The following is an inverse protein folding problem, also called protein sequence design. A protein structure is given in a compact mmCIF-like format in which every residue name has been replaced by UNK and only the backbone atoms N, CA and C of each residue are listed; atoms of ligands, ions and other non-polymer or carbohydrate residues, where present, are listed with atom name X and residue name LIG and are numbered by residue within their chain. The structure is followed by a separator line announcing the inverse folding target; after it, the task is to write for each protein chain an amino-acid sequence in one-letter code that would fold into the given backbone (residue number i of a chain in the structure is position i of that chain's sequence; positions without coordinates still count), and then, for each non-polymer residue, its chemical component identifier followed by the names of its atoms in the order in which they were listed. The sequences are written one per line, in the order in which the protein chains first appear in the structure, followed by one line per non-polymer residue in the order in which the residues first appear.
data_IF_094104157957
#
_entry.id   IF_094104157957
#
_cell.length_a   1.000
_cell.length_b   1.000
_cell.length_c   1.000
_cell.angle_alpha   90.00
_cell.angle_beta   90.00
_cell.angle_gamma   90.00
#
_symmetry.space_group_name_H-M   'P 1'
#
loop_
_entity.id
_entity.type
_entity.pdbx_description
1 polymer ?
#
# COMPACT_ATOMS: atom_id res chain seq x y z
N UNK A 1 -49.26 -19.35 24.07
CA UNK A 1 -48.81 -17.93 23.28
C UNK A 1 -47.08 -17.76 23.44
N UNK A 2 -46.83 -18.50 22.02
CA UNK A 2 -45.30 -18.61 21.74
C UNK A 2 -45.00 -16.98 21.04
N UNK A 3 -44.39 -16.49 21.40
CA UNK A 3 -43.74 -14.74 21.46
C UNK A 3 -43.21 -15.17 20.12
N UNK A 4 -43.40 -15.29 18.67
CA UNK A 4 -42.16 -15.04 17.72
C UNK A 4 -40.84 -13.86 17.69
N UNK A 5 -39.68 -14.75 17.36
CA UNK A 5 -38.51 -13.75 17.41
C UNK A 5 -38.30 -13.65 16.57
N UNK A 6 -38.44 -12.19 16.29
CA UNK A 6 -38.19 -11.51 14.95
C UNK A 6 -37.27 -11.86 14.02
N UNK A 7 -37.00 -12.11 12.80
CA UNK A 7 -36.11 -12.39 11.89
C UNK A 7 -35.02 -11.45 12.42
N UNK A 8 -33.60 -11.96 11.74
CA UNK A 8 -32.22 -10.89 11.53
C UNK A 8 -32.06 -10.24 10.57
N UNK A 9 -31.90 -8.61 11.17
CA UNK A 9 -32.01 -7.67 10.41
C UNK A 9 -31.09 -7.94 9.19
N UNK A 10 -31.45 -7.36 8.14
CA UNK A 10 -30.83 -7.25 6.80
C UNK A 10 -29.67 -6.45 6.69
N UNK A 11 -28.27 -7.60 6.56
CA UNK A 11 -27.10 -7.14 6.44
C UNK A 11 -26.95 -6.21 5.90
N UNK A 12 -26.70 -4.45 5.98
CA UNK A 12 -26.32 -3.42 5.43
C UNK A 12 -24.79 -3.62 4.58
N UNK A 13 -24.88 -3.26 3.07
CA UNK A 13 -24.63 -3.52 2.37
C UNK A 13 -22.62 -3.08 2.74
N UNK A 14 -21.77 -3.99 2.45
CA UNK A 14 -20.47 -3.37 2.85
C UNK A 14 -19.53 -2.21 2.13
N UNK A 15 -19.42 -1.11 2.34
CA UNK A 15 -18.98 -0.28 1.72
C UNK A 15 -17.54 -0.50 2.09
N UNK A 16 -16.89 -0.93 1.11
CA UNK A 16 -15.88 -0.93 0.67
C UNK A 16 -14.60 0.01 0.53
N UNK A 17 -14.93 0.89 0.09
CA UNK A 17 -14.19 2.16 0.66
C UNK A 17 -13.38 2.30 1.93
N UNK A 18 -14.98 2.40 2.56
CA UNK A 18 -14.23 2.32 4.11
C UNK A 18 -13.57 1.50 4.96
N UNK A 19 -13.88 0.18 4.25
CA UNK A 19 -13.18 -1.45 4.47
C UNK A 19 -11.40 -0.69 4.25
N UNK A 20 -11.55 -0.63 3.46
CA UNK A 20 -9.73 -0.07 2.76
C UNK A 20 -9.51 0.75 3.69
N UNK A 21 -9.77 2.09 3.64
CA UNK A 21 -9.71 3.15 4.61
C UNK A 21 -9.58 2.78 6.10
N UNK A 22 -10.46 1.77 6.66
CA UNK A 22 -9.86 1.11 7.80
C UNK A 22 -8.47 0.23 8.18
N UNK A 23 -8.60 -0.54 6.91
CA UNK A 23 -6.97 -1.26 6.77
C UNK A 23 -6.02 -0.15 6.75
N UNK A 24 -6.10 0.85 6.21
CA UNK A 24 -4.74 1.89 6.20
C UNK A 24 -4.74 2.55 7.55
N UNK A 25 -5.92 2.74 8.27
CA UNK A 25 -5.88 3.76 9.59
C UNK A 25 -4.76 2.55 10.93
N UNK A 26 -5.05 0.90 10.57
CA UNK A 26 -4.65 0.08 11.25
C UNK A 26 -3.23 -0.27 10.87
N UNK A 27 -2.92 -0.02 9.86
CA UNK A 27 -1.36 -0.02 9.58
C UNK A 27 -0.58 1.25 10.15
N UNK A 28 -1.18 2.58 9.93
CA UNK A 28 -0.96 3.91 10.78
C UNK A 28 -0.74 3.73 12.53
N UNK A 29 -2.04 3.14 12.90
CA UNK A 29 -1.88 3.06 14.37
C UNK A 29 -1.18 1.54 14.85
N UNK A 30 -0.53 0.65 14.01
CA UNK A 30 0.33 -0.11 14.20
C UNK A 30 1.80 0.55 14.00
N UNK A 31 2.29 1.39 13.09
CA UNK A 31 3.21 1.80 13.03
C UNK A 31 3.55 2.99 14.68
N UNK A 32 2.34 3.68 14.37
CA UNK A 32 1.99 4.54 15.97
C UNK A 32 3.00 3.86 16.76
N UNK A 33 1.98 2.42 17.43
CA UNK A 33 2.33 1.91 18.31
C UNK A 33 4.24 1.40 18.46
N UNK A 34 5.04 0.91 17.57
CA UNK A 34 5.86 0.27 17.28
C UNK A 34 7.19 1.63 17.30
N UNK A 35 6.70 2.91 16.49
CA UNK A 35 7.44 3.82 16.87
C UNK A 35 7.41 4.23 18.45
N UNK A 36 6.61 4.27 18.95
CA UNK A 36 6.22 5.39 20.36
C UNK A 36 7.10 3.51 21.44
N UNK A 37 7.07 2.95 21.00
CA UNK A 37 7.83 1.41 22.20
C UNK A 37 8.87 1.46 21.78
N UNK A 38 9.68 1.63 20.55
CA UNK A 38 11.15 1.34 19.76
C UNK A 38 11.68 2.74 19.41
N UNK A 39 11.35 3.60 19.92
CA UNK A 39 11.38 5.14 19.28
C UNK A 39 13.29 5.38 18.93
N UNK A 40 13.77 5.02 19.89
CA UNK A 40 15.57 5.18 19.40
C UNK A 40 16.08 3.91 18.39
N UNK A 41 15.40 2.59 17.87
CA UNK A 41 15.50 2.24 16.83
C UNK A 41 14.86 2.24 15.40
N UNK A 42 14.30 3.72 15.33
CA UNK A 42 13.05 4.20 13.94
C UNK A 42 14.02 5.81 13.89
N UNK A 43 14.20 5.62 12.67
CA UNK A 43 14.99 7.01 12.04
C UNK A 43 13.69 7.21 10.75
N UNK A 44 12.68 6.72 10.78
CA UNK A 44 11.61 7.10 10.28
C UNK A 44 11.28 8.32 10.61
N UNK A 45 10.63 9.47 9.57
CA UNK A 45 10.17 11.04 9.76
C UNK A 45 9.82 11.64 8.00
N UNK A 46 9.05 12.35 8.46
CA UNK A 46 8.89 13.32 6.99
C UNK A 46 10.58 13.47 6.47
N UNK A 47 10.89 13.35 4.99
CA UNK A 47 11.82 13.38 4.48
C UNK A 47 12.65 12.35 4.32
N UNK A 48 12.55 11.41 5.20
CA UNK A 48 13.07 10.03 5.15
C UNK A 48 12.76 9.17 3.81
N UNK A 49 13.09 9.27 2.90
CA UNK A 49 13.06 8.77 1.22
C UNK A 49 13.86 7.40 0.69
N UNK A 50 14.98 6.50 1.64
CA UNK A 50 15.26 5.61 0.69
C UNK A 50 14.10 4.31 0.21
N UNK A 51 12.63 4.34 0.79
CA UNK A 51 12.11 3.95 0.13
C UNK A 51 10.96 4.22 -0.73
N UNK A 52 11.13 5.44 -1.01
CA UNK A 52 10.56 6.17 -2.16
C UNK A 52 11.89 5.85 -3.51
N UNK A 53 12.23 5.39 -3.00
CA UNK A 53 13.53 4.92 -4.90
C UNK A 53 13.35 3.86 -5.11
N UNK A 54 12.13 2.67 -4.73
CA UNK A 54 11.70 1.53 -5.29
C UNK A 54 10.60 1.53 -6.48
N UNK A 55 10.92 0.92 -7.37
CA UNK A 55 9.48 0.59 -8.08
C UNK A 55 8.72 -0.28 -7.59
N UNK A 56 7.06 0.25 -7.29
CA UNK A 56 6.36 -0.71 -6.87
C UNK A 56 4.90 -0.81 -7.84
N UNK A 57 3.82 -1.91 -7.82
CA UNK A 57 2.84 -2.40 -8.55
C UNK A 57 1.63 -1.95 -7.39
N UNK A 58 0.74 -1.41 -7.06
CA UNK A 58 -0.62 -1.61 -6.14
C UNK A 58 -2.03 -2.16 -6.81
N UNK A 59 -2.79 -2.82 -5.60
CA UNK A 59 -4.23 -3.17 -6.79
C UNK A 59 -4.99 -2.02 -6.89
N UNK A 60 -5.93 -2.64 -7.96
CA UNK A 60 -6.87 -1.36 -8.79
C UNK A 60 -7.66 -0.76 -7.24
N UNK A 61 -7.83 -1.60 -6.59
CA UNK A 61 -8.57 -0.31 -5.49
C UNK A 61 -7.57 0.37 -5.14
N UNK A 62 -6.09 0.29 -4.89
CA UNK A 62 -5.38 1.19 -4.19
C UNK A 62 -4.94 2.51 -5.27
N UNK A 63 -4.84 1.88 -7.16
CA UNK A 63 -4.86 3.00 -7.66
C UNK A 63 -5.96 3.50 -8.00
N UNK A 64 -7.20 3.34 -7.38
CA UNK A 64 -7.81 4.30 -7.55
C UNK A 64 -8.19 5.73 -6.42
N UNK A 65 -7.35 5.23 -5.50
CA UNK A 65 -7.11 6.36 -4.29
C UNK A 65 -6.07 6.76 -4.76
N UNK A 66 -4.70 6.09 -5.40
CA UNK A 66 -3.78 6.81 -5.89
C UNK A 66 -4.11 8.22 -7.00
N UNK A 67 -4.85 7.45 -8.23
CA UNK A 67 -5.04 8.66 -8.68
C UNK A 67 -6.18 9.76 -8.48
N UNK A 68 -6.84 9.50 -7.80
CA UNK A 68 -8.29 10.38 -7.16
C UNK A 68 -7.51 11.53 -6.16
N UNK A 69 -6.38 11.10 -5.61
CA UNK A 69 -5.28 12.13 -4.85
C UNK A 69 -4.88 12.70 -5.60
N UNK A 70 -4.09 12.62 -6.87
CA UNK A 70 -3.07 13.16 -7.48
C UNK A 70 -4.13 14.18 -8.31
N UNK A 71 -5.34 14.05 -8.69
CA UNK A 71 -6.56 14.48 -9.14
C UNK A 71 -6.77 15.92 -8.22
N UNK A 72 -6.78 15.44 -6.78
CA UNK A 72 -6.82 16.54 -6.04
C UNK A 72 -6.04 17.43 -5.85
N UNK A 73 -4.25 17.37 -6.22
CA UNK A 73 -3.22 17.89 -6.09
C UNK A 73 -3.43 19.51 -6.69
N UNK A 74 -2.99 20.46 -6.59
CA UNK A 74 -2.73 21.74 -6.85
C UNK A 74 -2.13 21.47 -8.37
N UNK A 75 -2.80 22.70 -9.53
CA UNK A 75 -2.76 22.43 -10.80
C UNK A 75 -0.61 21.56 -11.22
N UNK A 76 -0.16 22.65 -10.94
CA UNK A 76 1.63 22.39 -11.43
C UNK A 76 2.02 21.77 -10.32
N UNK A 77 1.52 21.31 -8.97
CA UNK A 77 2.06 19.92 -8.51
C UNK A 77 1.11 18.32 -9.48
N UNK A 78 0.60 18.32 -9.55
CA UNK A 78 -0.32 17.30 -10.49
C UNK A 78 0.52 17.48 -11.76
N UNK A 79 0.75 18.40 -12.63
CA UNK A 79 1.61 18.21 -13.66
C UNK A 79 2.65 17.57 -13.64
N UNK A 80 3.48 18.04 -12.68
CA UNK A 80 5.02 17.62 -12.44
C UNK A 80 4.73 16.04 -12.34
N UNK A 81 4.09 15.82 -11.19
CA UNK A 81 3.82 14.66 -10.68
C UNK A 81 3.84 13.26 -11.90
N UNK A 82 2.79 14.32 -12.57
CA UNK A 82 1.96 12.95 -13.82
C UNK A 82 3.28 13.41 -15.08
N UNK A 83 4.00 13.96 -15.51
CA UNK A 83 5.09 14.12 -16.06
C UNK A 83 6.23 13.07 -15.79
N UNK A 84 6.38 13.16 -13.97
CA UNK A 84 7.59 12.14 -13.89
C UNK A 84 6.74 10.94 -13.98
N UNK A 85 5.71 10.34 -13.85
CA UNK A 85 5.25 9.34 -13.86
C UNK A 85 4.97 8.97 -15.14
N UNK A 86 4.71 9.88 -16.21
CA UNK A 86 5.00 9.70 -18.29
C UNK A 86 6.31 9.09 -18.15
N UNK A 87 7.70 9.54 -17.39
CA UNK A 87 8.81 9.43 -18.08
C UNK A 87 9.43 8.02 -17.42
N UNK A 88 8.50 7.63 -16.10
CA UNK A 88 9.18 6.30 -15.64
C UNK A 88 7.70 4.87 -16.11
N UNK A 89 6.77 5.66 -16.67
CA UNK A 89 6.16 4.33 -17.05
C UNK A 89 6.21 3.60 -18.41
N UNK A 90 7.85 4.70 -19.51
CA UNK A 90 8.09 4.05 -20.45
C UNK A 90 9.01 3.34 -19.93
N UNK A 91 9.41 2.90 -18.65
CA UNK A 91 10.70 1.89 -18.22
C UNK A 91 10.20 0.77 -17.67
N UNK A 92 10.97 -0.67 -17.85
CA UNK A 92 10.93 -1.96 -17.00
C UNK A 92 10.59 -1.54 -16.08
N UNK A 93 10.07 -2.87 -15.10
CA UNK A 93 9.74 -2.51 -14.06
C UNK A 93 11.11 -2.42 -13.03
N UNK A 94 11.85 -3.64 -13.06
CA UNK A 94 13.27 -3.55 -12.48
C UNK A 94 14.13 -2.06 -12.96
N UNK A 95 13.94 -1.79 -13.83
CA UNK A 95 14.80 -0.42 -14.44
C UNK A 95 14.31 0.82 -13.01
N UNK A 96 15.79 1.12 -12.25
CA UNK A 96 16.05 2.72 -11.74
C UNK A 96 16.03 3.58 -12.01
N UNK A 97 16.45 3.78 -12.95
CA UNK A 97 17.29 4.83 -13.86
C UNK A 97 15.99 5.83 -14.24
N UNK A 98 14.56 5.59 -14.04
CA UNK A 98 13.63 6.65 -14.01
C UNK A 98 13.40 7.59 -12.68
N UNK A 99 14.47 7.11 -11.60
CA UNK A 99 14.58 8.43 -10.63
C UNK A 99 13.69 7.75 -9.39
N UNK A 100 13.67 8.66 -8.69
CA UNK A 100 12.51 9.09 -7.41
C UNK A 100 11.40 8.29 -7.60
N UNK A 101 10.51 7.92 -6.88
CA UNK A 101 8.98 7.82 -6.70
C UNK A 101 8.42 8.97 -7.59
N UNK A 102 7.50 9.13 -8.80
CA UNK A 102 7.30 10.38 -8.99
C UNK A 102 6.10 11.30 -8.22
N UNK A 103 5.41 10.60 -6.87
CA UNK A 103 4.99 11.40 -6.06
C UNK A 103 6.04 11.92 -4.88
N UNK A 104 7.73 12.15 -4.90
CA UNK A 104 8.30 12.55 -4.04
C UNK A 104 8.89 14.17 -4.95
N UNK A 105 7.87 14.92 -3.87
CA UNK A 105 8.51 16.27 -4.35
C UNK A 105 8.60 17.12 -3.44
N UNK A 106 10.22 18.05 -3.36
CA UNK A 106 11.13 18.32 -2.18
C UNK A 106 11.04 17.54 -0.96
N UNK A 107 11.41 15.75 -1.24
CA UNK A 107 11.54 14.85 -0.21
C UNK A 107 10.22 14.47 0.88
N UNK A 108 9.31 14.90 0.26
CA UNK A 108 7.84 15.03 0.51
C UNK A 108 6.89 14.06 -0.43
N UNK A 109 6.09 12.90 -0.02
CA UNK A 109 5.13 12.77 -0.61
C UNK A 109 3.70 13.53 -1.05
N UNK A 110 3.41 14.03 -2.29
CA UNK A 110 2.70 14.69 -2.39
C UNK A 110 1.54 13.72 -2.01
N UNK A 111 0.96 13.19 -2.10
CA UNK A 111 -0.27 12.36 -1.43
C UNK A 111 0.26 11.53 0.10
N UNK A 112 0.65 12.04 0.75
CA UNK A 112 1.29 11.14 2.16
C UNK A 112 0.24 10.71 2.74
N UNK A 113 -0.72 11.18 2.95
CA UNK A 113 -2.37 10.76 3.60
C UNK A 113 -3.30 9.77 3.00
N UNK A 114 -2.86 9.32 1.65
CA UNK A 114 -3.57 8.66 0.95
C UNK A 114 -2.55 7.38 -0.11
N UNK A 115 -1.04 7.07 0.64
CA UNK A 115 0.10 6.31 0.36
C UNK A 115 -0.98 4.79 0.70
N UNK A 116 -0.36 4.34 -0.95
CA UNK A 116 -0.81 2.78 -0.56
C UNK A 116 -0.51 1.88 0.38
N UNK A 117 -0.94 0.87 0.43
CA UNK A 117 -1.03 0.07 1.89
C UNK A 117 0.56 -0.64 2.38
N UNK A 118 1.11 -1.14 0.91
CA UNK A 118 2.58 -1.03 1.34
C UNK A 118 3.57 0.13 1.64
N UNK A 119 3.28 1.33 1.21
CA UNK A 119 3.92 2.38 1.09
C UNK A 119 3.61 2.63 3.13
N UNK A 120 2.96 2.24 3.63
CA UNK A 120 2.87 2.52 5.19
C UNK A 120 2.98 1.74 5.77
N UNK A 121 3.37 0.66 5.24
CA UNK A 121 4.50 -0.55 6.27
C UNK A 121 5.54 -0.29 5.69
N UNK A 122 6.30 0.67 5.24
CA UNK A 122 7.58 1.02 4.85
C UNK A 122 7.76 0.62 6.54
N UNK A 123 9.29 0.48 6.36
CA UNK A 123 9.58 1.18 7.89
C UNK A 123 9.50 0.56 9.22
N UNK A 124 8.51 -0.76 8.82
CA UNK A 124 8.06 -1.29 10.29
C UNK A 124 8.57 -2.81 10.14
N UNK A 125 9.43 -3.97 10.79
CA UNK A 125 9.29 -4.95 10.96
C UNK A 125 8.48 -5.78 10.30
N UNK A 126 8.11 -6.59 9.66
CA UNK A 126 7.55 -7.06 8.77
C UNK A 126 7.47 -8.40 8.66
N UNK A 127 7.02 -10.05 8.80
CA UNK A 127 7.05 -10.88 8.85
C UNK A 127 6.47 -11.29 7.22
N UNK A 128 7.48 -11.84 6.97
CA UNK A 128 7.10 -12.14 5.43
C UNK A 128 6.90 -13.75 4.98
N UNK A 129 6.00 -14.07 4.19
CA UNK A 129 6.33 -15.50 3.63
C UNK A 129 7.98 -16.26 3.53
N UNK A 130 8.32 -17.16 3.99
CA UNK A 130 9.55 -17.56 3.74
C UNK A 130 9.18 -18.93 2.83
N UNK A 131 10.21 -19.59 1.73
CA UNK A 131 10.64 -20.88 1.60
C UNK A 131 10.44 -21.55 2.50
N UNK A 132 11.01 -21.50 3.62
CA UNK A 132 11.88 -22.18 4.87
C UNK A 132 11.49 -22.66 6.06
N UNK A 133 11.72 -23.60 6.55
CA UNK A 133 11.17 -23.81 8.12
C UNK A 133 10.58 -22.66 9.19
N UNK A 134 11.27 -21.82 8.63
CA UNK A 134 11.32 -20.55 10.12
C UNK A 134 10.52 -19.20 9.46
N UNK A 135 10.29 -18.33 10.06
CA UNK A 135 9.40 -17.23 9.63
C UNK A 135 10.75 -16.18 9.20
N UNK A 136 10.62 -15.45 7.84
CA UNK A 136 11.33 -14.54 7.90
C UNK A 136 10.66 -13.22 7.64
N UNK A 137 12.19 -12.43 8.15
CA UNK A 137 11.46 -10.98 8.23
C UNK A 137 12.51 -9.85 7.69
N UNK A 138 11.57 -8.90 6.84
CA UNK A 138 12.08 -7.87 6.47
C UNK A 138 11.93 -6.37 7.36
N UNK A 139 13.31 -5.82 7.34
CA UNK A 139 13.42 -4.78 8.09
C UNK A 139 13.74 -3.80 6.95
N UNK A 140 13.63 -2.28 7.85
CA UNK A 140 14.18 -1.25 6.89
C UNK A 140 15.70 -1.00 6.88
N UNK A 141 16.47 -0.66 5.86
CA UNK A 141 18.04 -1.08 6.71
C UNK A 141 18.52 0.67 7.26
N UNK A 142 17.36 1.40 7.76
CA UNK A 142 17.42 2.78 8.41
C UNK A 142 16.73 2.54 9.73
N UNK A 143 16.55 1.22 9.79
CA UNK A 143 15.61 0.95 11.43
C UNK A 143 16.11 -0.39 12.00
N UNK A 144 16.09 -0.44 12.79
CA UNK A 144 16.21 -1.88 13.98
C UNK A 144 17.86 -2.93 13.47
N UNK A 145 18.45 -1.76 12.98
CA UNK A 145 19.67 -2.62 12.09
C UNK A 145 20.38 -3.83 13.10
N UNK A 146 20.47 -3.47 14.35
CA UNK A 146 20.15 -5.27 15.07
C UNK A 146 19.36 -6.13 14.75
N UNK A 147 18.43 -5.96 14.30
CA UNK A 147 17.07 -7.27 13.70
C UNK A 147 15.86 -6.74 14.12
N UNK A 148 14.82 -7.45 14.14
CA UNK A 148 13.75 -7.05 14.58
C UNK A 148 13.22 -7.14 15.66
N UNK A 149 12.58 -6.58 16.50
CA UNK A 149 12.25 -6.61 18.15
C UNK A 149 11.97 -7.44 18.90
N UNK A 150 10.91 -8.22 17.39
CA UNK A 150 10.23 -9.52 18.35
C UNK A 150 8.93 -9.35 18.69
N UNK A 151 8.11 -10.37 18.62
CA UNK A 151 6.52 -9.82 19.57
C UNK A 151 5.50 -9.29 18.76
N UNK A 152 4.64 -8.38 19.28
CA UNK A 152 3.52 -7.53 19.00
C UNK A 152 4.13 -6.21 18.33
N UNK A 153 5.86 -5.96 18.02
CA UNK A 153 6.01 -5.13 16.79
C UNK A 153 6.51 -5.30 15.39
N UNK A 154 5.95 -7.12 15.31
CA UNK A 154 6.42 -7.42 13.88
C UNK A 154 4.86 -7.07 13.23
N UNK A 155 4.93 -6.79 12.02
CA UNK A 155 3.43 -6.77 10.99
C UNK A 155 3.48 -7.84 10.50
N UNK A 156 2.41 -8.91 10.56
CA UNK A 156 2.62 -9.64 9.56
C UNK A 156 2.02 -9.53 8.05
N UNK A 157 2.46 -9.25 7.17
CA UNK A 157 2.34 -9.03 6.19
C UNK A 157 1.36 -9.78 5.01
N UNK A 158 1.49 -11.14 5.57
CA UNK A 158 0.16 -12.02 4.52
C UNK A 158 -1.05 -11.61 5.33
N UNK A 159 -1.04 -11.66 6.36
CA UNK A 159 -2.46 -11.53 7.28
C UNK A 159 -2.44 -9.79 6.73
N UNK A 160 -2.13 -8.95 5.80
CA UNK A 160 -2.46 -7.78 5.90
C UNK A 160 -2.73 -7.72 3.93
N UNK A 161 -1.60 -8.36 3.53
CA UNK A 161 -2.18 -8.36 1.99
C UNK A 161 -3.47 -9.35 2.07
N UNK A 162 -4.11 -10.34 2.75
CA UNK A 162 -5.46 -11.09 2.53
C UNK A 162 -6.19 -10.29 3.13
N UNK A 163 -6.40 -9.20 3.98
CA UNK A 163 -7.26 -8.37 4.14
C UNK A 163 -7.27 -7.32 2.94
N UNK A 164 -6.05 -6.94 2.08
CA UNK A 164 -6.26 -5.93 1.16
C UNK A 164 -7.26 -7.01 0.26
N UNK A 165 -6.36 -8.36 -0.76
CA UNK A 165 -6.88 -9.06 -0.86
C UNK A 165 -8.66 -8.92 -1.41
N UNK A 166 -8.71 -9.41 -0.17
CA UNK A 166 -10.59 -9.51 0.52
C UNK A 166 -11.27 -8.01 0.20
N UNK A 167 -10.62 -7.35 0.22
CA UNK A 167 -11.63 -5.93 0.11
C UNK A 167 -11.27 -5.65 -1.68
N UNK A 168 -10.45 -5.91 -2.20
CA UNK A 168 -9.79 -5.61 -3.48
C UNK A 168 -10.84 -6.57 -4.78
N UNK A 169 -10.71 -8.17 -4.52
CA UNK A 169 -11.59 -8.92 -4.85
C UNK A 169 -12.93 -8.62 -4.95
N UNK A 170 -13.83 -7.76 -3.70
CA UNK A 170 -15.17 -7.23 -3.62
C UNK A 170 -15.16 -6.38 -4.36
N UNK A 171 -14.41 -5.41 -4.60
CA UNK A 171 -13.87 -4.07 -4.86
C UNK A 171 -13.80 -4.20 -6.66
N UNK A 172 -13.57 -5.00 -7.17
CA UNK A 172 -13.29 -4.95 -8.58
C UNK A 172 -14.46 -5.98 -9.27
N UNK A 173 -14.97 -7.11 -8.26
CA UNK A 173 -16.66 -7.76 -8.93
C UNK A 173 -17.74 -6.35 -8.85
N UNK A 174 -17.97 -5.97 -8.46
CA UNK A 174 -18.67 -4.42 -7.95
C UNK A 174 -18.24 -3.79 -9.68
N UNK A 175 -17.14 -3.56 -10.52
CA UNK A 175 -17.17 -2.60 -11.51
C UNK A 175 -16.70 -3.67 -12.61
N UNK A 176 -16.67 -5.17 -12.66
CA UNK A 176 -16.61 -5.37 -13.69
C UNK A 176 -14.66 -5.26 -13.86
N UNK A 177 -14.18 -5.53 -12.73
CA UNK A 177 -12.51 -5.25 -13.04
C UNK A 177 -11.55 -7.11 -12.84
N UNK A 178 -10.41 -6.90 -13.06
CA UNK A 178 -9.41 -7.89 -12.79
C UNK A 178 -9.17 -8.03 -11.36
N UNK A 179 -9.74 -8.68 -10.76
CA UNK A 179 -9.48 -8.83 -9.10
C UNK A 179 -7.55 -9.05 -8.80
N UNK A 180 -7.03 -9.54 -9.60
CA UNK A 180 -5.35 -9.95 -9.85
C UNK A 180 -4.35 -9.26 -10.42
N UNK A 181 -5.28 -8.00 -11.63
CA UNK A 181 -4.75 -6.92 -11.69
C UNK A 181 -3.22 -6.56 -10.55
N UNK A 182 -2.36 -5.97 -11.23
CA UNK A 182 -0.91 -5.29 -9.91
C UNK A 182 -1.07 -3.89 -11.85
N UNK A 183 -1.42 -2.64 -11.05
CA UNK A 183 -1.18 -1.86 -11.54
C UNK A 183 0.42 -0.70 -11.21
N UNK A 184 1.46 -0.96 -12.15
CA UNK A 184 2.48 -0.10 -11.75
C UNK A 184 2.28 1.18 -11.24
N UNK A 185 2.51 1.91 -9.96
CA UNK A 185 2.25 3.46 -9.23
C UNK A 185 2.23 4.27 -10.35
N UNK A 186 3.35 4.37 -10.78
CA UNK A 186 3.53 5.29 -12.12
C UNK A 186 2.36 5.34 -13.05
N UNK A 187 1.83 4.25 -13.33
CA UNK A 187 0.50 4.40 -14.37
C UNK A 187 -0.58 4.48 -13.40
N UNK A 188 -0.81 4.19 -12.21
CA UNK A 188 -2.36 4.35 -11.32
C UNK A 188 -2.23 5.91 -11.21
N UNK A 189 -0.94 6.64 -11.08
CA UNK A 189 -0.87 7.94 -10.85
C UNK A 189 -1.87 8.66 -12.34
N UNK A 190 -1.61 8.10 -13.62
CA UNK A 190 -1.95 8.23 -14.74
C UNK A 190 -3.68 8.01 -15.13
N UNK A 191 -3.93 7.40 -14.64
CA UNK A 191 -5.40 6.82 -14.35
C UNK A 191 -5.26 5.65 -15.45
N UNK A 192 -4.42 5.03 -15.90
CA UNK A 192 -4.32 4.16 -16.79
C UNK A 192 -4.78 2.77 -16.39
N UNK A 193 -5.24 1.92 -17.59
CA UNK A 193 -6.03 0.73 -17.23
C UNK A 193 -4.77 -0.10 -16.95
N UNK A 194 -4.86 -1.62 -15.74
CA UNK A 194 -4.25 -2.48 -15.48
C UNK A 194 -3.66 -2.94 -16.58
N UNK A 195 -2.15 -3.32 -16.56
CA UNK A 195 -1.20 -3.90 -17.24
C UNK A 195 -1.62 -5.49 -16.93
N UNK A 196 -1.56 -6.23 -17.59
CA UNK A 196 -1.91 -7.47 -17.47
C UNK A 196 -0.89 -8.04 -16.40
N UNK A 197 -1.21 -9.25 -15.68
CA UNK A 197 -0.14 -9.80 -14.75
C UNK A 197 0.63 -9.64 -14.87
N UNK A 198 1.90 -9.33 -13.36
CA UNK A 198 2.90 -9.05 -13.19
C UNK A 198 3.52 -10.46 -13.38
N UNK A 199 4.51 -10.78 -14.94
CA UNK A 199 5.29 -12.23 -15.37
C UNK A 199 6.16 -12.65 -13.93
N UNK A 200 6.58 -11.80 -13.03
CA UNK A 200 7.36 -11.90 -11.58
C UNK A 200 6.39 -12.51 -10.41
N UNK A 201 4.85 -12.88 -10.96
CA UNK A 201 4.08 -13.22 -9.85
C UNK A 201 3.60 -14.64 -10.05
N UNK A 202 3.66 -15.72 -11.34
CA UNK A 202 3.64 -16.32 -11.65
C UNK A 202 4.58 -17.56 -11.18
N UNK A 203 4.53 -17.63 -9.53
CA UNK A 203 5.38 -19.02 -9.52
C UNK A 203 3.93 -19.82 -8.58
#
# INVERSE_FOLDING_TARGET
MVRGVDPPSKKRPLDLEEAYAHIRRRVDAFFSRVRAAHGAEVQCAPRCTPCCQVHLTVSPIEAGYVHAAVRALPERLREEVEARARARSSLPMLDRSGGPCPLLIDERCTIYSERPLLCRAQGLPMLVRGDGPHPEYTVCQLNFEAGPPGGDAILNLDHLNRQLAAVNILWCRSRGLDPTARIPLARAILGGPASGPDPTLQD
#
